data_IF_923946148632
#
_entry.id   IF_923946148632
#
_cell.length_a   1.000
_cell.length_b   1.000
_cell.length_c   1.000
_cell.angle_alpha   90.00
_cell.angle_beta   90.00
_cell.angle_gamma   90.00
#
_symmetry.space_group_name_H-M   'P 1'
#
loop_
_entity.id
_entity.type
_entity.pdbx_description
1 polymer ?
#
# COMPACT_ATOMS: atom_id res chain seq x y z
N UNK A 1 -20.21 -7.27 -18.59
CA UNK A 1 -19.28 -6.79 -17.84
C UNK A 1 -18.21 -5.79 -18.77
N UNK A 2 -18.44 -5.09 -17.91
CA UNK A 2 -17.59 -3.97 -17.71
C UNK A 2 -15.82 -3.82 -18.02
N UNK A 3 -15.49 -3.55 -18.95
CA UNK A 3 -13.75 -4.55 -19.32
C UNK A 3 -13.35 -3.46 -18.16
N UNK A 4 -13.18 -2.19 -17.68
CA UNK A 4 -12.88 -1.14 -16.71
C UNK A 4 -12.61 -1.86 -15.05
N UNK A 5 -13.67 -2.84 -14.67
CA UNK A 5 -13.75 -3.65 -13.60
C UNK A 5 -13.22 -4.52 -13.40
N UNK A 6 -13.11 -5.66 -14.33
CA UNK A 6 -12.12 -6.61 -14.51
C UNK A 6 -10.95 -6.40 -14.45
N UNK A 7 -10.32 -5.19 -15.19
CA UNK A 7 -8.73 -4.32 -14.98
C UNK A 7 -8.55 -4.10 -13.68
N UNK A 8 -9.43 -3.42 -12.23
CA UNK A 8 -9.59 -2.86 -11.89
C UNK A 8 -9.39 -4.04 -10.55
N UNK A 9 -9.90 -4.68 -10.63
CA UNK A 9 -9.76 -6.26 -10.12
C UNK A 9 -8.71 -7.22 -10.34
N UNK A 10 -8.30 -7.19 -11.52
CA UNK A 10 -6.88 -8.16 -11.29
C UNK A 10 -5.90 -7.38 -10.69
N UNK A 11 -5.75 -6.22 -10.91
CA UNK A 11 -4.75 -4.89 -10.62
C UNK A 11 -4.72 -5.25 -8.98
N UNK A 12 -6.01 -5.54 -8.34
CA UNK A 12 -6.26 -5.13 -7.02
C UNK A 12 -5.76 -6.88 -6.53
N UNK A 13 -6.02 -7.86 -7.25
CA UNK A 13 -5.84 -9.55 -6.96
C UNK A 13 -4.39 -9.14 -7.29
N UNK A 14 -3.53 -8.81 -7.71
CA UNK A 14 -2.16 -8.97 -8.02
C UNK A 14 -1.40 -8.44 -6.94
N UNK A 15 -2.24 -7.37 -6.23
CA UNK A 15 -1.64 -6.77 -4.98
C UNK A 15 -1.78 -7.48 -3.78
N UNK A 16 -2.84 -8.22 -4.21
CA UNK A 16 -3.40 -8.94 -2.63
C UNK A 16 -2.11 -10.37 -2.70
N UNK A 17 -2.74 -11.11 -3.75
CA UNK A 17 -1.23 -12.31 -4.11
C UNK A 17 0.03 -11.88 -3.25
N UNK A 18 1.15 -10.96 -3.63
CA UNK A 18 2.20 -10.78 -3.45
C UNK A 18 2.09 -9.67 -1.75
N UNK A 19 0.82 -9.19 -1.66
CA UNK A 19 0.74 -8.67 0.16
C UNK A 19 1.30 -10.44 0.90
N UNK A 20 0.49 -11.48 0.36
CA UNK A 20 0.02 -12.64 1.04
C UNK A 20 1.31 -13.52 1.31
N UNK A 21 2.13 -13.53 0.20
CA UNK A 21 3.51 -14.34 -0.47
C UNK A 21 4.42 -13.61 0.70
N UNK A 22 4.59 -11.69 0.65
CA UNK A 22 4.93 -10.91 1.44
C UNK A 22 4.95 -11.21 2.87
N UNK A 23 3.83 -11.32 3.26
CA UNK A 23 3.41 -11.62 5.06
C UNK A 23 3.18 -12.43 5.64
N UNK A 24 3.01 -13.42 4.87
CA UNK A 24 3.18 -15.03 5.54
C UNK A 24 4.51 -15.64 5.42
N UNK A 25 5.73 -14.75 4.52
CA UNK A 25 7.14 -15.22 5.03
C UNK A 25 7.61 -14.39 6.29
N UNK A 26 6.96 -13.07 6.53
CA UNK A 26 7.45 -11.95 7.22
C UNK A 26 7.36 -11.95 8.95
N UNK A 27 5.57 -12.72 8.57
CA UNK A 27 4.87 -12.89 9.74
C UNK A 27 4.75 -14.10 10.75
N UNK A 28 3.99 -14.87 11.78
CA UNK A 28 4.30 -15.49 12.51
C UNK A 28 3.22 -16.38 12.63
N UNK A 29 2.13 -15.64 11.30
CA UNK A 29 0.69 -16.03 11.76
C UNK A 29 0.25 -15.61 9.92
N UNK A 30 0.38 -17.06 9.19
CA UNK A 30 -0.40 -17.03 7.81
C UNK A 30 -1.71 -16.39 7.58
N UNK A 31 -1.99 -15.19 6.90
CA UNK A 31 -3.08 -15.14 6.00
C UNK A 31 -3.36 -15.92 4.83
N UNK A 32 -4.55 -16.35 4.83
CA UNK A 32 -5.26 -16.43 3.59
C UNK A 32 -6.33 -15.76 3.32
N UNK A 33 -6.47 -15.97 1.62
CA UNK A 33 -7.12 -15.33 0.73
C UNK A 33 -9.05 -15.85 0.86
N UNK A 34 -9.68 -15.89 1.93
CA UNK A 34 -11.14 -16.27 1.20
C UNK A 34 -12.17 -15.82 0.56
N UNK A 35 -11.95 -14.33 -0.08
CA UNK A 35 -12.80 -14.04 -1.42
C UNK A 35 -11.83 -12.36 -1.75
N UNK A 36 -12.12 -12.46 -2.79
CA UNK A 36 -12.37 -11.09 -2.91
C UNK A 36 -13.84 -11.15 -3.54
N UNK A 37 -13.92 -9.23 -2.77
CA UNK A 37 -15.27 -8.26 -2.53
C UNK A 37 -15.34 -7.11 -2.85
N UNK A 38 -16.35 -6.45 -2.98
CA UNK A 38 -16.22 -5.15 -3.43
C UNK A 38 -16.06 -3.65 -1.97
N UNK A 39 -16.18 -4.40 -0.82
CA UNK A 39 -15.97 -3.46 0.39
C UNK A 39 -15.18 -4.73 1.45
N UNK A 40 -14.39 -4.54 2.26
CA UNK A 40 -12.85 -4.58 1.61
C UNK A 40 -12.47 -5.27 0.50
N UNK A 41 -11.38 -4.69 -0.20
CA UNK A 41 -11.35 -5.30 -1.49
C UNK A 41 -11.31 -7.31 -1.38
N UNK A 42 -10.55 -7.60 -0.26
CA UNK A 42 -10.50 -8.88 0.52
C UNK A 42 -10.90 -9.51 1.38
N UNK A 43 -11.37 -10.18 1.64
CA UNK A 43 -11.50 -11.06 3.19
C UNK A 43 -10.62 -11.70 3.10
N UNK A 44 -9.50 -12.24 4.40
CA UNK A 44 -8.67 -13.06 4.58
C UNK A 44 -8.93 -13.41 5.78
N UNK A 45 -8.46 -14.63 5.86
CA UNK A 45 -8.37 -15.55 7.38
C UNK A 45 -7.07 -15.76 8.06
N UNK A 46 -6.70 -15.67 9.33
CA UNK A 46 -5.90 -16.39 9.90
C UNK A 46 -5.88 -17.85 10.08
N UNK A 47 -5.04 -18.37 10.75
CA UNK A 47 -4.96 -20.31 10.82
C UNK A 47 -5.98 -20.33 12.30
N UNK A 48 -6.00 -19.36 12.87
CA UNK A 48 -7.35 -19.39 13.90
C UNK A 48 -9.03 -19.38 13.25
N UNK A 49 -9.03 -19.02 11.98
CA UNK A 49 -10.57 -18.18 11.49
C UNK A 49 -10.90 -16.87 11.92
N UNK A 50 -9.69 -16.05 12.17
CA UNK A 50 -9.86 -15.02 12.60
C UNK A 50 -10.16 -14.14 11.30
N UNK A 51 -10.85 -13.26 10.97
CA UNK A 51 -11.44 -12.92 10.18
C UNK A 51 -10.59 -11.30 9.59
N UNK A 52 -9.74 -10.94 8.75
CA UNK A 52 -9.35 -9.70 8.52
C UNK A 52 -9.89 -8.96 7.12
N UNK A 53 -10.25 -7.57 7.41
CA UNK A 53 -10.08 -6.76 6.08
C UNK A 53 -9.07 -6.63 4.88
N UNK A 54 -9.01 -6.45 4.05
CA UNK A 54 -7.79 -5.70 3.53
C UNK A 54 -8.37 -4.81 2.04
N UNK A 55 -8.20 -3.61 2.75
CA UNK A 55 -8.22 -2.59 1.28
C UNK A 55 -7.35 -2.49 0.63
N UNK A 56 -7.39 -2.14 -0.41
CA UNK A 56 -6.10 -1.95 -1.43
C UNK A 56 -6.33 -0.34 -2.16
N UNK A 57 -5.41 0.48 -2.23
CA UNK A 57 -5.06 1.57 -3.00
C UNK A 57 -3.75 1.50 -3.69
N UNK A 58 -3.77 1.68 -5.30
CA UNK A 58 -2.75 2.31 -5.85
C UNK A 58 -1.94 3.18 -6.01
N UNK A 59 -0.80 3.69 -5.65
CA UNK A 59 -0.29 4.94 -6.24
C UNK A 59 0.14 5.10 -7.39
N UNK A 60 -0.40 5.49 -8.49
CA UNK A 60 0.51 5.85 -9.50
C UNK A 60 0.67 7.20 -9.72
N UNK A 61 2.04 7.27 -10.17
CA UNK A 61 2.69 8.56 -10.12
C UNK A 61 2.55 9.52 -11.63
N UNK A 62 1.85 10.44 -11.94
CA UNK A 62 1.76 10.31 -13.42
C UNK A 62 3.04 10.63 -14.20
N UNK A 63 3.12 9.39 -15.43
CA UNK A 63 4.18 8.98 -16.06
C UNK A 63 4.40 10.19 -16.77
N UNK A 64 3.37 10.96 -17.56
CA UNK A 64 3.43 12.33 -18.12
C UNK A 64 3.97 13.52 -17.29
N UNK A 65 3.70 13.74 -15.96
CA UNK A 65 4.58 14.51 -15.22
C UNK A 65 5.69 14.06 -15.27
N UNK A 66 6.04 13.07 -14.69
CA UNK A 66 7.88 11.94 -14.20
C UNK A 66 8.75 12.58 -15.91
N UNK A 67 7.97 12.20 -17.20
CA UNK A 67 8.53 12.32 -17.91
C UNK A 67 8.81 13.80 -18.49
N UNK A 68 7.89 14.72 -18.32
CA UNK A 68 8.16 15.95 -18.29
C UNK A 68 9.61 16.57 -17.36
N UNK A 69 9.61 16.10 -15.81
CA UNK A 69 10.72 16.47 -15.30
C UNK A 69 12.05 16.34 -15.95
N UNK A 70 12.12 14.59 -15.96
CA UNK A 70 13.22 13.75 -16.24
C UNK A 70 13.86 14.35 -17.86
N UNK A 71 12.82 14.61 -19.00
CA UNK A 71 12.95 15.32 -19.76
C UNK A 71 13.86 17.34 -19.73
N UNK A 72 13.38 17.38 -18.46
CA UNK A 72 13.65 19.05 -18.76
C UNK A 72 15.38 19.41 -17.86
N UNK A 73 15.07 18.21 -16.97
CA UNK A 73 16.89 17.88 -16.64
C UNK A 73 17.94 16.61 -16.70
N UNK A 74 18.53 16.31 -17.11
CA UNK A 74 19.59 15.34 -17.24
C UNK A 74 19.85 14.84 -15.88
N UNK A 75 19.42 13.86 -15.96
CA UNK A 75 19.37 12.63 -14.90
C UNK A 75 19.43 13.47 -13.46
N UNK A 76 18.64 14.66 -13.37
CA UNK A 76 18.75 14.80 -11.69
C UNK A 76 17.82 13.80 -10.99
N UNK A 77 17.91 13.19 -10.10
CA UNK A 77 16.71 12.96 -8.81
C UNK A 77 15.52 13.97 -8.72
N UNK A 78 14.31 13.29 -8.53
CA UNK A 78 13.36 14.02 -8.24
C UNK A 78 13.56 15.18 -6.73
N UNK A 79 13.09 16.92 -7.09
CA UNK A 79 13.37 16.98 -5.53
C UNK A 79 12.64 17.54 -5.16
N UNK A 80 13.44 17.48 -3.66
CA UNK A 80 12.59 17.11 -2.75
C UNK A 80 11.34 17.69 -2.18
N UNK A 81 10.54 18.81 -2.98
CA UNK A 81 9.60 18.72 -2.92
C UNK A 81 8.54 17.87 -4.03
N UNK A 82 8.97 17.60 -4.71
CA UNK A 82 7.96 16.20 -5.40
C UNK A 82 7.69 15.18 -4.23
N UNK A 83 8.86 14.49 -3.74
CA UNK A 83 9.01 13.56 -2.82
C UNK A 83 8.24 14.27 -1.57
N UNK A 84 8.09 15.33 -0.93
CA UNK A 84 7.13 16.00 -0.11
C UNK A 84 5.71 15.63 -1.07
N UNK A 85 5.49 15.91 -2.10
CA UNK A 85 3.93 15.76 -2.23
C UNK A 85 3.88 14.55 -2.54
N UNK A 86 4.35 13.81 -2.91
CA UNK A 86 4.53 12.14 -2.77
C UNK A 86 3.76 11.67 -1.22
N UNK A 87 4.24 12.37 -0.66
CA UNK A 87 4.28 11.60 0.95
C UNK A 87 2.58 12.15 1.38
N UNK A 88 2.48 13.61 0.78
CA UNK A 88 1.23 13.89 0.61
C UNK A 88 0.30 13.09 -0.03
N UNK A 89 0.13 12.55 -0.73
CA UNK A 89 -0.55 12.14 -1.29
C UNK A 89 -0.60 10.97 -0.87
N UNK A 90 -0.15 9.99 -0.23
CA UNK A 90 0.37 8.90 0.78
C UNK A 90 -0.81 8.99 1.88
N UNK A 91 -0.31 10.36 2.38
CA UNK A 91 -1.29 10.67 3.76
C UNK A 91 -2.77 11.01 3.52
N UNK A 92 -3.04 11.35 1.97
CA UNK A 92 -4.41 11.86 1.64
C UNK A 92 -5.25 10.53 1.09
N UNK A 93 -4.57 9.73 0.50
CA UNK A 93 -4.91 8.25 0.16
C UNK A 93 -5.51 7.40 1.91
N UNK A 94 -4.33 7.44 2.96
CA UNK A 94 -5.01 6.83 4.21
C UNK A 94 -6.59 6.97 5.26
N UNK A 95 -5.99 9.03 4.78
CA UNK A 95 -7.19 9.78 5.47
C UNK A 95 -8.68 9.12 4.37
N UNK A 96 -8.60 9.22 2.84
CA UNK A 96 -9.74 9.57 2.35
C UNK A 96 -10.74 8.03 2.68
N UNK A 97 -9.19 6.84 2.55
CA UNK A 97 -9.71 5.68 2.78
C UNK A 97 -10.75 5.05 4.27
N UNK A 98 -10.02 5.95 5.53
CA UNK A 98 -10.40 5.63 6.68
C UNK A 98 -11.77 6.43 6.68
N UNK A 99 -12.07 7.45 6.11
CA UNK A 99 -13.22 8.06 5.79
C UNK A 99 -14.53 7.31 5.08
N UNK A 100 -14.43 6.43 3.88
CA UNK A 100 -14.86 5.38 3.67
C UNK A 100 -15.01 4.54 4.62
N UNK A 101 -14.33 3.97 5.43
CA UNK A 101 -14.36 3.01 6.22
C UNK A 101 -15.57 3.23 7.30
N UNK A 102 -15.39 4.52 7.70
CA UNK A 102 -16.53 5.01 8.76
C UNK A 102 -18.06 4.57 8.44
N UNK A 103 -18.13 4.27 7.12
CA UNK A 103 -19.59 4.76 6.36
C UNK A 103 -19.55 2.97 6.65
N UNK A 104 -19.06 2.05 7.26
CA UNK A 104 -19.94 0.63 6.56
C UNK A 104 -19.28 -0.41 7.76
N UNK A 105 -20.61 -0.67 8.60
CA UNK A 105 -20.41 -1.79 9.66
C UNK A 105 -19.48 -3.21 9.31
N UNK A 106 -18.69 -3.54 9.63
CA UNK A 106 -17.76 -4.96 9.37
C UNK A 106 -17.18 -5.26 10.90
N UNK A 107 -17.85 -6.90 10.91
CA UNK A 107 -17.49 -7.76 12.46
C UNK A 107 -16.08 -7.80 12.46
N UNK A 108 -15.31 -7.57 11.71
CA UNK A 108 -13.88 -7.87 11.13
C UNK A 108 -12.70 -6.79 11.41
N UNK A 109 -11.47 -6.76 11.63
CA UNK A 109 -10.70 -5.75 11.66
C UNK A 109 -10.58 -5.36 10.42
N UNK A 110 -9.66 -4.28 9.91
CA UNK A 110 -9.68 -4.21 8.64
C UNK A 110 -7.72 -3.38 8.71
N UNK A 111 -6.84 -3.74 7.59
CA UNK A 111 -5.66 -3.59 7.35
C UNK A 111 -5.96 -2.47 5.63
N UNK A 112 -4.96 -1.89 5.35
CA UNK A 112 -4.96 -0.94 4.61
C UNK A 112 -3.66 -1.17 3.82
N UNK A 113 -4.00 -1.53 2.13
CA UNK A 113 -2.72 -2.03 1.09
C UNK A 113 -2.49 -0.90 0.72
N UNK A 114 -1.37 -0.76 0.46
CA UNK A 114 -0.88 0.69 0.01
C UNK A 114 0.07 0.12 -1.36
N UNK A 115 -0.41 -0.03 -2.30
CA UNK A 115 0.95 -0.71 -3.66
C UNK A 115 1.49 0.68 -4.87
N UNK A 116 2.41 1.29 -4.28
CA UNK A 116 3.48 1.81 -4.43
C UNK A 116 3.82 1.50 -6.32
N UNK A 117 2.98 1.94 -7.75
CA UNK A 117 3.58 1.85 -8.67
C UNK A 117 4.92 2.81 -9.43
N UNK A 118 4.51 3.47 -8.50
CA UNK A 118 5.67 5.11 -9.20
C UNK A 118 6.69 4.12 -9.61
N UNK A 119 7.28 4.60 -10.73
CA UNK A 119 8.82 4.96 -11.53
C UNK A 119 10.00 5.74 -10.86
N UNK A 120 9.61 6.60 -9.65
CA UNK A 120 10.10 7.93 -9.67
C UNK A 120 10.36 7.44 -8.16
N UNK A 121 9.87 6.65 -7.64
CA UNK A 121 9.75 6.75 -5.96
C UNK A 121 9.69 4.99 -5.84
N UNK A 122 10.58 4.75 -4.87
CA UNK A 122 10.56 3.26 -3.71
C UNK A 122 10.43 3.66 -2.68
N UNK A 123 10.35 2.50 -1.81
CA UNK A 123 10.22 1.85 -0.63
C UNK A 123 11.53 3.08 0.15
N UNK A 124 12.78 3.13 -0.19
CA UNK A 124 13.72 3.80 0.65
C UNK A 124 13.51 5.44 0.61
N UNK A 125 12.94 5.88 -0.43
CA UNK A 125 12.46 7.43 -0.19
C UNK A 125 11.39 7.38 -0.01
N UNK A 126 10.10 6.58 0.47
CA UNK A 126 9.18 6.88 1.29
C UNK A 126 9.80 6.34 2.82
N UNK A 127 10.54 5.58 3.17
CA UNK A 127 11.04 5.29 4.42
C UNK A 127 11.83 6.37 5.04
N UNK A 128 12.75 7.30 3.67
CA UNK A 128 13.88 8.29 4.38
C UNK A 128 12.48 9.86 4.23
N UNK A 129 11.52 9.53 4.21
CA UNK A 129 10.79 10.69 5.11
C UNK A 129 9.28 10.23 5.82
N UNK A 130 9.33 8.82 6.80
CA UNK A 130 8.92 8.28 7.44
C UNK A 130 7.67 9.09 8.53
N UNK A 131 9.11 9.71 9.06
CA UNK A 131 8.45 11.53 9.95
C UNK A 131 7.33 11.49 9.66
N UNK A 132 7.05 12.24 8.21
CA UNK A 132 5.92 13.22 7.54
C UNK A 132 5.12 11.80 7.42
N UNK A 133 4.79 11.02 7.47
CA UNK A 133 3.76 9.91 7.09
C UNK A 133 2.33 10.21 8.58
N UNK A 134 1.40 10.30 8.14
CA UNK A 134 0.31 10.74 9.24
C UNK A 134 -0.51 9.33 9.52
N UNK A 135 -0.41 8.63 10.91
CA UNK A 135 -0.83 7.58 11.52
C UNK A 135 -2.33 7.20 11.55
N UNK A 136 -2.65 6.22 10.77
CA UNK A 136 -4.13 6.09 10.73
C UNK A 136 -5.01 6.25 11.63
N UNK A 137 -5.99 6.98 11.74
CA UNK A 137 -6.97 7.69 13.00
C UNK A 137 -7.38 6.31 13.78
N UNK A 138 -7.17 4.71 13.87
CA UNK A 138 -7.50 3.68 14.44
C UNK A 138 -8.09 2.60 13.44
N UNK A 139 -8.85 3.26 12.32
CA UNK A 139 -9.70 2.71 11.71
C UNK A 139 -8.83 1.53 11.15
N UNK A 140 -8.01 1.23 10.86
CA UNK A 140 -6.68 0.22 10.28
C UNK A 140 -6.30 -0.28 11.26
N UNK A 141 -6.02 -1.57 11.47
CA UNK A 141 -5.24 -1.90 12.92
C UNK A 141 -3.82 -1.56 12.11
N UNK A 142 -3.37 -2.28 10.51
CA UNK A 142 -2.10 -1.97 9.98
C UNK A 142 -2.06 -1.44 8.80
N UNK A 143 -0.83 -0.68 8.43
CA UNK A 143 -1.01 0.16 6.98
C UNK A 143 0.14 -0.57 6.79
N UNK A 144 0.29 -1.13 5.21
CA UNK A 144 1.50 -1.58 4.49
C UNK A 144 1.42 -1.12 3.36
N UNK A 145 2.88 -0.69 3.27
CA UNK A 145 3.67 -0.28 1.92
C UNK A 145 3.97 -1.25 0.91
N UNK A 146 3.39 -1.76 0.16
CA UNK A 146 3.86 -2.16 -1.38
C UNK A 146 4.45 -1.71 -2.29
N UNK A 147 5.75 -1.49 -2.20
CA UNK A 147 6.62 -0.57 -3.26
C UNK A 147 8.21 -1.64 -3.29
N UNK A 148 8.73 -1.10 -4.91
CA UNK A 148 10.38 -1.34 -5.24
C UNK A 148 11.40 -0.55 -4.87
N UNK A 149 12.49 -0.83 -4.94
CA UNK A 149 13.61 0.73 -5.26
C UNK A 149 14.78 0.65 -6.38
N UNK A 150 13.09 0.42 -7.45
CA UNK A 150 14.18 0.20 -8.77
C UNK A 150 14.63 -1.05 -9.16
N UNK A 151 14.36 -1.83 -8.58
CA UNK A 151 15.22 -3.79 -8.42
C UNK A 151 13.17 -4.34 -8.95
N UNK A 152 13.18 -4.92 -9.63
CA UNK A 152 12.37 -6.20 -9.82
C UNK A 152 11.48 -6.73 -8.74
N UNK A 153 12.09 -6.63 -7.24
CA UNK A 153 11.96 -7.33 -6.12
C UNK A 153 10.73 -6.47 -5.75
N UNK A 154 9.83 -7.22 -4.99
CA UNK A 154 8.66 -6.59 -4.36
C UNK A 154 9.34 -6.24 -2.78
N UNK A 155 8.58 -5.20 -1.94
CA UNK A 155 9.12 -4.81 -0.61
C UNK A 155 8.09 -4.42 -0.10
N UNK A 156 7.83 -5.10 1.21
CA UNK A 156 6.27 -5.14 1.90
C UNK A 156 6.43 -4.67 3.65
N UNK A 157 6.56 -3.16 3.92
CA UNK A 157 6.74 -2.51 5.49
C UNK A 157 5.30 -2.07 5.89
N UNK A 158 5.09 -2.78 7.17
CA UNK A 158 4.00 -1.78 7.82
C UNK A 158 4.84 -0.33 8.39
N UNK A 159 3.66 0.79 7.75
CA UNK A 159 3.83 1.29 7.98
C UNK A 159 4.43 2.24 9.85
N UNK A 160 3.45 1.73 10.32
CA UNK A 160 3.32 2.35 11.49
C UNK A 160 3.71 1.49 12.52
N UNK A 161 4.32 0.26 12.38
CA UNK A 161 5.07 -0.35 13.30
C UNK A 161 6.59 0.04 13.68
N UNK A 162 6.69 0.59 14.81
CA UNK A 162 8.12 0.97 15.94
C UNK A 162 8.76 -0.23 15.75
N UNK A 163 9.52 -0.78 15.06
CA UNK A 163 10.69 -1.62 15.13
C UNK A 163 10.40 -2.96 15.84
N UNK A 164 10.32 -3.95 15.65
CA UNK A 164 10.34 -4.95 16.42
C UNK A 164 11.62 -6.08 15.94
N UNK A 165 12.71 -5.59 16.22
CA UNK A 165 13.72 -5.92 15.46
C UNK A 165 14.01 -7.55 14.90
N UNK A 166 15.01 -7.50 14.28
CA UNK A 166 15.96 -6.96 14.26
C UNK A 166 17.69 -7.59 13.14
N UNK A 167 18.29 -6.61 12.32
CA UNK A 167 19.60 -7.56 12.02
C UNK A 167 19.83 -8.46 13.49
N UNK A 168 19.84 -9.61 12.78
CA UNK A 168 21.15 -10.67 13.78
C UNK A 168 21.80 -10.58 12.39
#
# INVERSE_FOLDING_TARGET
MNKHEEEKKALEQAAIDIFLELYNINNPVDLRMVRQQEKPDALLEDANNEQVGLEVTHLFYDMEEARRMMSRSELTKPGAEVLDNFIKVINDRIVNKEQKLQDYSHDYPCMLLIRNVSLLFGMSDVLSFKHKLVPPSGRFTQVWLLSRDFTPDWLLINLYEVGGGGMK
#
